data_IF_347899023138
#
_entry.id   IF_347899023138
#
_cell.length_a   1.000
_cell.length_b   1.000
_cell.length_c   1.000
_cell.angle_alpha   90.00
_cell.angle_beta   90.00
_cell.angle_gamma   90.00
#
_symmetry.space_group_name_H-M   'P 1'
#
loop_
_entity.id
_entity.type
_entity.pdbx_description
1 polymer ?
#
# COMPACT_ATOMS: atom_id res chain seq x y z
N UNK A 1 27.66 -77.80 10.88
CA UNK A 1 27.83 -77.99 9.72
C UNK A 1 26.45 -77.75 9.04
N UNK A 2 26.12 -76.80 8.04
CA UNK A 2 24.96 -76.43 7.30
C UNK A 2 23.89 -75.91 8.50
N UNK A 3 23.67 -74.37 7.90
CA UNK A 3 24.04 -73.44 6.70
C UNK A 3 22.17 -74.09 6.05
N UNK A 4 21.16 -73.67 5.97
CA UNK A 4 20.37 -72.08 5.31
C UNK A 4 19.48 -71.51 6.04
N UNK A 5 19.02 -70.33 6.14
CA UNK A 5 17.94 -69.88 6.14
C UNK A 5 18.07 -68.46 4.94
N UNK A 6 17.20 -68.51 4.46
CA UNK A 6 16.84 -67.66 3.00
C UNK A 6 15.75 -68.37 2.22
N UNK A 7 14.47 -67.83 2.10
CA UNK A 7 14.40 -65.98 1.63
C UNK A 7 12.88 -65.95 1.90
N UNK A 8 12.36 -64.63 2.46
CA UNK A 8 11.51 -64.35 2.67
C UNK A 8 11.34 -63.26 1.87
N UNK A 9 10.38 -63.39 0.25
CA UNK A 9 10.17 -62.32 -0.08
C UNK A 9 9.41 -60.98 0.24
N UNK A 10 10.15 -59.74 0.25
CA UNK A 10 9.01 -58.82 0.78
C UNK A 10 8.67 -57.98 -0.60
N UNK A 11 7.13 -58.29 -1.09
CA UNK A 11 6.49 -57.06 -1.97
C UNK A 11 6.68 -55.78 -1.48
N UNK A 12 7.31 -55.24 -2.54
CA UNK A 12 7.61 -53.59 -2.37
C UNK A 12 6.32 -53.11 -3.33
N UNK A 13 5.21 -52.90 -2.29
CA UNK A 13 4.24 -52.29 -3.06
C UNK A 13 4.41 -50.86 -2.87
N UNK A 14 5.02 -50.52 -4.32
CA UNK A 14 5.06 -49.01 -4.40
C UNK A 14 3.41 -48.52 -4.43
N UNK A 15 3.10 -47.72 -3.86
CA UNK A 15 2.17 -46.62 -3.40
C UNK A 15 2.89 -45.64 -3.98
N UNK A 16 2.35 -45.30 -5.54
CA UNK A 16 2.13 -43.67 -5.87
C UNK A 16 1.49 -42.58 -5.08
N UNK A 17 1.74 -42.02 -4.43
CA UNK A 17 1.06 -40.69 -4.01
C UNK A 17 1.49 -39.75 -4.82
N UNK A 18 0.41 -40.04 -5.64
CA UNK A 18 0.07 -38.45 -6.64
C UNK A 18 -0.29 -37.46 -5.53
N UNK A 19 0.74 -36.99 -5.07
CA UNK A 19 0.43 -35.19 -4.22
C UNK A 19 -0.20 -34.29 -5.02
N UNK A 20 -1.07 -34.82 -5.83
CA UNK A 20 -1.68 -33.58 -6.96
C UNK A 20 -1.93 -32.21 -5.57
N UNK A 21 -0.91 -31.24 -5.57
CA UNK A 21 -1.29 -30.05 -4.62
C UNK A 21 -1.88 -28.88 -5.85
N UNK A 22 -3.19 -29.73 -5.91
CA UNK A 22 -3.78 -28.00 -6.92
C UNK A 22 -3.81 -27.03 -5.85
N UNK A 23 -3.07 -26.31 -5.60
CA UNK A 23 -3.17 -24.89 -5.41
C UNK A 23 -4.68 -24.27 -5.41
N UNK A 24 -5.66 -24.56 -5.11
CA UNK A 24 -6.96 -24.04 -4.93
C UNK A 24 -6.34 -22.19 -4.29
N UNK A 25 -6.25 -21.40 -5.33
CA UNK A 25 -5.29 -20.04 -4.65
C UNK A 25 -6.64 -19.97 -3.84
N UNK A 26 -7.38 -19.29 -2.88
CA UNK A 26 -8.39 -19.13 -1.98
C UNK A 26 -8.27 -17.64 -2.36
N UNK A 27 -9.16 -17.34 -3.30
CA UNK A 27 -9.26 -15.78 -3.27
C UNK A 27 -10.15 -15.30 -2.08
N UNK A 28 -10.02 -15.74 -0.92
CA UNK A 28 -10.65 -14.93 0.46
C UNK A 28 -9.48 -14.85 1.10
N UNK A 29 -8.34 -15.22 0.97
CA UNK A 29 -7.22 -15.44 2.05
C UNK A 29 -5.87 -14.21 2.10
N UNK A 30 -5.57 -13.59 3.03
CA UNK A 30 -5.20 -12.79 3.39
C UNK A 30 -3.47 -12.70 3.85
N UNK A 31 -2.65 -11.86 3.23
CA UNK A 31 -1.13 -11.81 3.34
C UNK A 31 -0.93 -10.47 3.81
N UNK A 32 -0.31 -10.37 5.32
CA UNK A 32 0.00 -9.48 6.31
C UNK A 32 1.20 -9.58 6.29
N UNK A 33 1.76 -8.26 7.03
CA UNK A 33 3.07 -8.29 7.44
C UNK A 33 3.54 -7.01 8.63
N UNK A 34 4.44 -7.17 9.53
CA UNK A 34 4.66 -6.15 11.13
C UNK A 34 5.89 -5.48 10.61
N UNK A 35 5.68 -4.21 10.94
CA UNK A 35 6.89 -4.03 10.57
C UNK A 35 8.07 -3.65 12.00
N UNK A 36 9.24 -4.23 11.77
CA UNK A 36 10.03 -4.38 13.07
C UNK A 36 11.31 -3.13 12.42
N UNK A 37 10.66 -2.08 12.79
CA UNK A 37 11.81 -0.71 12.22
C UNK A 37 11.65 0.12 13.08
N UNK A 38 12.51 0.83 13.92
CA UNK A 38 11.98 1.96 14.96
C UNK A 38 11.09 3.11 14.35
N UNK A 39 10.50 3.26 14.48
CA UNK A 39 9.29 4.74 14.34
C UNK A 39 10.18 5.67 14.64
N UNK A 40 11.05 6.29 15.21
CA UNK A 40 12.34 6.91 14.92
C UNK A 40 13.12 7.16 13.83
N UNK A 41 13.36 5.95 13.52
CA UNK A 41 14.44 5.76 12.31
C UNK A 41 13.56 6.30 10.91
N UNK A 42 11.90 6.17 10.98
CA UNK A 42 11.48 6.40 9.87
C UNK A 42 10.74 7.77 9.59
N UNK A 43 10.52 8.48 10.60
CA UNK A 43 10.34 9.89 10.74
C UNK A 43 11.55 10.59 10.45
N UNK A 44 12.44 10.51 11.44
CA UNK A 44 13.99 11.05 10.61
C UNK A 44 14.39 11.14 9.58
N UNK A 45 13.96 9.76 8.79
CA UNK A 45 14.71 9.83 7.25
C UNK A 45 13.75 10.76 6.24
N UNK A 46 12.51 10.84 6.38
CA UNK A 46 11.91 11.71 5.72
C UNK A 46 11.61 13.48 6.05
N UNK A 47 12.94 14.16 5.71
CA UNK A 47 13.10 15.34 5.62
C UNK A 47 12.22 15.99 4.43
N UNK A 48 11.68 17.33 4.68
CA UNK A 48 11.01 17.96 4.13
C UNK A 48 11.37 17.46 2.44
N UNK A 49 12.79 18.28 2.35
CA UNK A 49 13.62 18.03 0.70
C UNK A 49 13.43 16.58 0.42
N UNK A 50 13.81 15.40 1.23
CA UNK A 50 13.53 13.93 0.98
C UNK A 50 11.34 13.70 -0.06
N UNK A 51 10.78 14.17 0.66
CA UNK A 51 9.53 14.30 0.93
C UNK A 51 9.30 14.95 -0.62
N UNK A 52 10.17 15.91 -1.28
CA UNK A 52 9.72 16.60 -2.53
C UNK A 52 10.41 16.27 -3.53
N UNK A 53 11.76 15.47 -3.18
CA UNK A 53 12.14 14.60 -3.96
C UNK A 53 11.23 13.31 -4.33
N UNK A 54 11.01 13.18 -3.64
CA UNK A 54 9.97 11.59 -3.87
C UNK A 54 9.24 11.69 -5.07
N UNK A 55 9.05 10.35 -6.00
CA UNK A 55 8.79 9.90 -7.54
C UNK A 55 7.56 9.28 -7.17
N UNK A 56 6.55 9.08 -8.47
CA UNK A 56 5.86 7.88 -8.71
C UNK A 56 6.54 6.65 -8.72
N UNK A 57 5.86 5.53 -8.29
CA UNK A 57 6.46 4.16 -8.56
C UNK A 57 6.28 3.78 -9.67
N UNK A 58 7.57 2.75 -10.05
CA UNK A 58 7.90 2.20 -11.46
C UNK A 58 7.06 0.95 -11.29
N UNK A 59 5.76 1.03 -11.17
CA UNK A 59 4.59 -0.36 -11.34
C UNK A 59 4.12 -0.40 -12.58
N UNK A 60 4.85 -1.65 -13.19
CA UNK A 60 4.51 -2.34 -14.34
C UNK A 60 3.21 -2.54 -13.72
N UNK A 61 1.94 -2.82 -14.26
CA UNK A 61 0.69 -3.50 -14.01
C UNK A 61 0.98 -4.38 -15.49
N UNK A 62 0.71 -5.63 -15.59
CA UNK A 62 0.57 -6.87 -16.28
C UNK A 62 -0.27 -6.20 -17.30
N UNK A 63 0.08 -5.72 -18.40
CA UNK A 63 -0.09 -5.56 -19.65
C UNK A 63 -0.17 -6.44 -20.72
N UNK A 64 -1.20 -6.80 -21.14
CA UNK A 64 -2.05 -7.89 -22.24
C UNK A 64 -0.57 -8.02 -23.78
N UNK A 65 0.45 -9.25 -23.08
CA UNK A 65 1.45 -9.46 -23.36
C UNK A 65 1.88 -9.52 -25.42
N UNK A 66 1.59 -7.76 -25.56
CA UNK A 66 1.52 -7.89 -27.39
C UNK A 66 3.09 -7.05 -27.44
N UNK A 67 3.81 -8.20 -28.05
CA UNK A 67 5.35 -8.21 -28.77
C UNK A 67 4.97 -6.91 -29.81
N UNK A 68 5.51 -5.59 -29.26
CA UNK A 68 5.58 -4.58 -29.59
C UNK A 68 6.89 -3.67 -28.72
N UNK A 69 7.76 -3.90 -28.97
CA UNK A 69 8.86 -3.01 -28.42
C UNK A 69 8.56 -1.43 -28.77
N UNK A 70 7.51 -1.10 -27.82
CA UNK A 70 7.37 0.30 -27.33
C UNK A 70 8.30 0.83 -26.68
N UNK A 71 9.37 1.56 -26.84
CA UNK A 71 10.34 2.82 -25.81
C UNK A 71 9.06 3.55 -25.52
N UNK A 72 8.98 3.74 -24.56
CA UNK A 72 8.20 5.14 -23.76
C UNK A 72 8.52 6.28 -25.06
N UNK A 73 7.98 6.84 -26.22
CA UNK A 73 8.19 7.69 -26.86
C UNK A 73 7.45 8.98 -25.62
N UNK A 74 8.64 9.67 -25.62
CA UNK A 74 8.12 10.85 -24.82
C UNK A 74 7.18 11.91 -25.97
N UNK A 75 5.94 11.77 -26.52
CA UNK A 75 5.00 12.19 -26.55
C UNK A 75 5.29 14.13 -26.07
N UNK A 76 5.81 14.82 -26.35
CA UNK A 76 5.66 16.19 -26.34
C UNK A 76 4.43 16.83 -26.86
N UNK A 77 3.55 16.88 -26.43
CA UNK A 77 2.27 17.44 -27.00
C UNK A 77 2.36 19.11 -26.63
N UNK A 78 1.58 19.84 -27.57
CA UNK A 78 2.18 21.17 -28.11
C UNK A 78 1.74 21.99 -26.28
N UNK A 79 2.86 22.57 -25.69
CA UNK A 79 2.97 23.52 -24.73
C UNK A 79 2.33 24.58 -25.39
N UNK A 80 0.95 24.60 -24.58
CA UNK A 80 0.16 25.76 -24.19
C UNK A 80 0.83 27.06 -23.16
N UNK A 81 1.65 27.89 -23.89
CA UNK A 81 2.35 28.68 -23.44
C UNK A 81 1.43 29.59 -22.41
N UNK A 82 1.28 29.97 -21.24
CA UNK A 82 0.66 31.01 -20.67
C UNK A 82 1.18 32.14 -20.42
N UNK A 83 1.22 33.59 -20.65
CA UNK A 83 2.29 34.26 -20.42
C UNK A 83 1.84 34.62 -18.97
N UNK A 84 3.27 34.63 -18.63
CA UNK A 84 3.69 34.24 -16.84
C UNK A 84 3.21 35.90 -16.11
N UNK A 85 2.85 34.96 -14.60
CA UNK A 85 2.68 35.93 -13.87
C UNK A 85 3.64 35.48 -12.86
N UNK A 86 3.89 36.41 -11.41
CA UNK A 86 4.54 36.23 -10.36
C UNK A 86 3.52 35.44 -9.46
N UNK A 87 4.93 35.47 -8.47
CA UNK A 87 4.19 34.27 -7.32
C UNK A 87 3.78 35.12 -6.02
N UNK A 88 2.43 35.31 -6.49
CA UNK A 88 1.70 36.04 -4.94
C UNK A 88 -0.09 36.34 -5.52
N UNK A 89 -1.17 35.77 -4.50
CA UNK A 89 -2.35 36.44 -5.30
C UNK A 89 -3.23 35.65 -5.86
N UNK A 90 -4.22 34.81 -5.11
CA UNK A 90 -5.42 34.67 -5.98
C UNK A 90 -5.12 33.48 -7.07
N UNK A 91 -4.96 32.01 -6.83
CA UNK A 91 -5.67 30.92 -7.88
C UNK A 91 -7.21 30.51 -7.68
N UNK A 92 -7.66 30.75 -8.41
CA UNK A 92 -8.98 29.64 -8.03
C UNK A 92 -9.30 28.61 -7.08
N UNK A 93 -7.73 28.21 -7.67
CA UNK A 93 -7.31 26.52 -6.91
C UNK A 93 -7.01 27.03 -5.44
N UNK A 94 -6.48 28.01 -4.99
CA UNK A 94 -6.48 28.28 -3.69
C UNK A 94 -7.48 28.09 -2.71
N UNK A 95 -8.38 29.06 -3.66
CA UNK A 95 -9.55 29.21 -2.55
C UNK A 95 -10.34 27.63 -2.62
N UNK A 96 -10.46 26.32 -3.46
CA UNK A 96 -10.95 24.97 -3.42
C UNK A 96 -9.96 24.77 -2.33
N UNK A 97 -9.05 24.51 -2.09
CA UNK A 97 -7.98 24.23 -0.85
C UNK A 97 -8.73 24.52 0.54
N UNK A 98 -9.21 25.57 0.56
CA UNK A 98 -9.74 26.74 2.10
C UNK A 98 -10.92 25.59 2.12
N UNK A 99 -11.05 24.98 0.79
CA UNK A 99 -13.37 24.96 0.96
C UNK A 99 -13.35 23.69 1.24
N UNK A 100 -12.37 22.58 1.08
CA UNK A 100 -12.13 20.82 0.84
C UNK A 100 -12.36 20.53 2.22
N UNK A 101 -12.13 21.75 3.27
CA UNK A 101 -12.58 21.29 4.70
C UNK A 101 -12.11 19.96 5.02
N UNK A 102 -12.54 18.71 5.78
CA UNK A 102 -11.94 18.19 6.10
C UNK A 102 -11.33 16.71 5.59
N UNK A 103 -11.44 16.87 3.99
CA UNK A 103 -10.75 15.26 2.82
C UNK A 103 -9.17 16.00 3.06
N UNK A 104 -8.84 17.59 3.45
CA UNK A 104 -7.46 17.29 2.92
C UNK A 104 -6.73 17.55 4.54
N UNK A 105 -7.66 17.09 5.44
CA UNK A 105 -6.78 16.60 6.83
C UNK A 105 -6.67 14.82 6.91
N UNK A 106 -7.73 14.36 6.11
CA UNK A 106 -7.84 12.65 6.32
C UNK A 106 -7.16 12.13 4.79
N UNK A 107 -6.96 13.15 3.81
CA UNK A 107 -5.87 12.38 2.88
C UNK A 107 -4.49 12.89 2.91
N UNK A 108 -3.68 12.08 2.80
CA UNK A 108 -2.31 12.23 3.04
C UNK A 108 -1.94 11.54 1.46
N UNK A 109 -0.33 12.16 1.70
CA UNK A 109 0.82 11.40 0.69
C UNK A 109 1.35 9.85 1.15
N UNK A 110 1.68 8.92 1.05
CA UNK A 110 2.27 7.91 1.07
C UNK A 110 3.61 8.01 0.62
N UNK A 111 4.75 8.12 1.40
CA UNK A 111 6.08 7.74 1.09
C UNK A 111 6.91 6.45 1.53
N UNK A 112 7.47 6.07 1.03
CA UNK A 112 8.54 4.93 1.23
C UNK A 112 9.72 5.00 0.16
N UNK A 113 10.41 4.65 0.78
CA UNK A 113 12.52 4.31 0.52
C UNK A 113 13.08 3.56 0.73
N UNK A 114 13.17 2.77 -0.91
CA UNK A 114 13.74 1.27 -0.65
C UNK A 114 15.43 1.45 -1.76
N UNK A 115 16.40 0.85 -0.88
CA UNK A 115 17.79 1.06 -1.33
C UNK A 115 18.07 3.13 -1.70
N UNK A 116 17.20 4.14 -1.16
CA UNK A 116 17.44 5.41 -1.37
C UNK A 116 16.88 5.65 -2.20
N UNK A 117 16.20 4.98 -3.24
CA UNK A 117 14.90 4.86 -4.42
C UNK A 117 13.82 5.74 -3.17
N UNK A 118 13.25 7.41 -3.50
CA UNK A 118 12.14 8.20 -2.82
C UNK A 118 11.17 8.05 -3.84
N UNK A 119 10.09 6.83 -3.00
CA UNK A 119 8.49 6.91 -3.85
C UNK A 119 7.37 7.22 -3.30
N UNK A 120 6.23 7.75 -3.95
CA UNK A 120 5.29 8.49 -3.41
C UNK A 120 3.76 7.65 -3.85
N UNK A 121 3.22 7.81 -3.38
CA UNK A 121 1.40 7.31 -3.30
C UNK A 121 0.49 8.42 -2.71
N UNK A 122 -0.40 8.07 -2.22
CA UNK A 122 -2.06 8.45 -1.80
C UNK A 122 -2.40 7.66 -0.94
N UNK A 123 -3.26 8.02 -0.05
CA UNK A 123 -4.02 6.87 0.93
C UNK A 123 -5.27 8.46 1.80
N UNK A 124 -6.02 7.45 2.59
CA UNK A 124 -6.98 8.57 3.33
C UNK A 124 -7.08 7.59 4.64
N UNK A 125 -7.11 8.05 5.67
CA UNK A 125 -7.88 7.95 7.29
C UNK A 125 -8.61 7.61 6.75
N UNK A 126 -9.12 6.17 7.91
CA UNK A 126 -10.57 5.32 7.70
C UNK A 126 -10.85 5.05 9.02
N UNK A 127 -12.35 5.14 9.22
CA UNK A 127 -12.69 4.61 10.77
C UNK A 127 -12.29 3.26 11.20
N UNK A 128 -11.70 3.48 12.39
CA UNK A 128 -10.92 2.00 13.10
C UNK A 128 -11.05 1.86 14.32
N UNK A 129 -11.16 0.84 15.22
CA UNK A 129 -11.06 0.98 16.51
C UNK A 129 -9.67 1.69 17.28
N UNK A 130 -8.97 1.28 16.49
CA UNK A 130 -7.49 2.06 17.01
C UNK A 130 -7.65 3.19 16.62
N UNK A 131 -8.38 3.65 15.53
CA UNK A 131 -8.05 5.06 15.75
C UNK A 131 -7.03 5.38 14.10
N UNK A 132 -6.37 4.35 13.86
CA UNK A 132 -5.42 4.24 13.17
C UNK A 132 -5.04 4.10 12.28
N UNK A 133 -6.04 3.51 10.98
CA UNK A 133 -6.02 2.95 10.34
C UNK A 133 -6.11 4.17 8.79
N UNK A 134 -5.39 3.31 7.58
CA UNK A 134 -5.65 3.93 6.07
C UNK A 134 -5.56 3.00 5.62
N UNK A 135 -6.31 3.32 4.02
CA UNK A 135 -6.48 2.69 2.86
C UNK A 135 -5.43 3.34 2.02
N UNK A 136 -4.86 2.38 1.07
CA UNK A 136 -3.88 3.02 -0.09
C UNK A 136 -4.43 1.40 -0.81
N UNK A 137 -3.28 2.19 -1.98
CA UNK A 137 -3.56 0.74 -2.81
C UNK A 137 -2.47 -0.45 -2.68
N UNK A 138 -2.79 -1.81 -2.73
CA UNK A 138 -2.34 -3.02 -2.74
C UNK A 138 -0.57 -2.64 -3.41
N UNK A 139 0.07 -2.28 -4.60
CA UNK A 139 1.05 -1.55 -4.93
C UNK A 139 1.58 -0.54 -4.56
N UNK A 140 1.10 0.54 -3.59
CA UNK A 140 1.40 1.03 -2.76
C UNK A 140 2.40 0.48 -1.47
N UNK A 141 2.09 -1.06 -1.09
CA UNK A 141 2.71 -1.45 0.23
C UNK A 141 3.15 -2.49 -0.09
N UNK A 142 3.09 -3.25 -1.62
CA UNK A 142 3.30 -4.47 -2.20
C UNK A 142 4.20 -4.42 -3.07
N UNK A 143 5.12 -4.54 -3.52
CA UNK A 143 5.62 -4.92 -4.89
C UNK A 143 5.56 -6.47 -5.12
N UNK A 144 4.90 -6.74 -6.40
CA UNK A 144 4.25 -7.79 -7.17
C UNK A 144 5.58 -8.03 -7.89
N UNK A 145 6.43 -7.53 -8.21
CA UNK A 145 7.49 -8.18 -9.20
C UNK A 145 8.30 -8.63 -8.65
N UNK A 146 9.06 -8.03 -7.11
CA UNK A 146 9.77 -8.49 -6.01
C UNK A 146 9.08 -9.34 -5.21
N UNK A 147 8.39 -9.58 -5.20
CA UNK A 147 7.25 -9.98 -4.00
C UNK A 147 7.60 -9.66 -2.72
N UNK A 148 7.99 -8.70 -2.42
CA UNK A 148 8.21 -8.00 -1.61
C UNK A 148 7.45 -6.86 -0.48
N UNK A 149 7.50 -6.42 0.53
CA UNK A 149 6.39 -5.09 1.10
C UNK A 149 7.64 -4.34 1.16
N UNK A 150 6.81 -3.11 0.48
CA UNK A 150 7.51 -1.75 0.77
C UNK A 150 7.45 -1.35 2.09
N UNK A 151 6.71 -1.70 2.83
CA UNK A 151 6.00 -1.53 4.07
C UNK A 151 7.39 -1.88 5.05
N UNK A 152 8.10 -2.84 4.41
CA UNK A 152 9.79 -2.98 4.97
C UNK A 152 10.77 -1.98 4.94
N UNK A 153 10.34 -0.88 4.40
CA UNK A 153 11.07 0.02 3.81
C UNK A 153 11.05 1.16 4.40
N UNK A 154 11.99 2.64 4.42
CA UNK A 154 11.58 3.77 4.99
C UNK A 154 10.12 3.92 4.66
N UNK A 155 8.53 3.38 5.31
CA UNK A 155 7.51 3.77 4.49
C UNK A 155 6.62 4.88 5.90
N UNK A 156 6.23 5.91 5.22
CA UNK A 156 5.18 7.10 6.39
C UNK A 156 4.28 7.20 5.38
N UNK A 157 3.20 7.80 6.31
CA UNK A 157 2.09 8.38 5.31
C UNK A 157 2.20 9.93 6.07
N UNK A 158 1.71 11.15 5.39
CA UNK A 158 1.44 11.90 5.71
C UNK A 158 0.20 12.98 5.40
N UNK A 159 -0.69 12.55 6.05
CA UNK A 159 -2.43 13.95 6.06
C UNK A 159 -2.21 15.11 5.97
N UNK A 160 -2.86 15.68 5.30
CA UNK A 160 -2.55 17.20 4.82
C UNK A 160 -1.28 17.54 4.28
N UNK A 161 -0.35 17.07 3.86
CA UNK A 161 0.61 16.97 3.29
C UNK A 161 0.73 18.24 1.94
N UNK A 162 1.53 19.23 2.10
CA UNK A 162 1.55 20.19 1.31
C UNK A 162 2.51 20.88 1.18
N UNK A 163 3.75 20.42 -0.23
CA UNK A 163 4.70 21.35 -0.24
C UNK A 163 5.81 21.11 0.56
N UNK A 164 5.99 19.88 1.50
CA UNK A 164 6.97 19.48 2.54
C UNK A 164 6.61 19.83 3.78
N UNK A 165 5.48 20.50 3.84
CA UNK A 165 4.74 20.33 5.57
C UNK A 165 4.03 19.33 5.46
N UNK A 166 4.25 18.84 6.74
CA UNK A 166 3.67 17.88 7.67
C UNK A 166 2.44 18.10 8.63
N UNK A 167 1.40 19.22 8.50
CA UNK A 167 0.56 19.63 9.07
C UNK A 167 -0.35 18.60 10.56
N UNK A 168 0.02 17.53 10.42
CA UNK A 168 -0.34 16.34 10.95
C UNK A 168 0.37 15.54 11.74
N UNK A 169 1.54 15.60 11.13
CA UNK A 169 2.89 15.17 11.42
C UNK A 169 2.99 13.61 10.58
N UNK A 170 4.09 12.91 10.38
CA UNK A 170 4.79 12.11 9.92
C UNK A 170 4.17 10.65 10.67
N UNK A 171 3.31 9.79 9.81
CA UNK A 171 3.08 8.60 10.48
C UNK A 171 3.71 7.22 9.96
N UNK A 172 4.40 7.09 11.23
CA UNK A 172 4.92 5.39 10.41
C UNK A 172 4.34 3.92 10.18
N UNK A 173 4.40 3.82 9.22
CA UNK A 173 3.47 2.09 9.27
C UNK A 173 3.65 0.93 10.74
N UNK A 174 3.03 0.51 11.01
CA UNK A 174 3.10 -0.38 12.18
C UNK A 174 2.83 -1.84 11.40
N UNK A 175 1.77 -1.83 10.85
CA UNK A 175 1.35 -3.52 9.79
C UNK A 175 0.71 -2.71 8.73
N UNK A 176 0.46 -3.88 7.17
CA UNK A 176 0.18 -3.89 6.45
C UNK A 176 -0.54 -4.89 5.63
N UNK A 177 -1.90 -5.17 5.37
CA UNK A 177 -2.52 -6.27 4.84
C UNK A 177 -3.17 -6.12 3.53
N UNK A 178 -2.97 -6.90 2.55
CA UNK A 178 -3.19 -6.92 1.10
C UNK A 178 -4.25 -8.49 1.04
N UNK A 179 -4.85 -8.38 -0.11
CA UNK A 179 -5.43 -10.00 -0.11
C UNK A 179 -4.46 -11.00 -0.93
N UNK A 180 -4.37 -12.06 -0.80
CA UNK A 180 -3.12 -12.54 -1.32
C UNK A 180 -2.97 -13.06 -2.55
N UNK A 181 -4.42 -13.24 -3.25
CA UNK A 181 -4.41 -13.05 -4.80
C UNK A 181 -3.41 -11.63 -5.32
N UNK A 182 -3.88 -10.59 -4.04
CA UNK A 182 -2.72 -9.33 -5.06
C UNK A 182 -1.39 -9.62 -4.63
N UNK A 183 -0.82 -10.13 -3.82
CA UNK A 183 0.52 -10.63 -3.38
C UNK A 183 1.40 -11.58 -3.84
N UNK A 184 1.54 -11.85 -4.95
CA UNK A 184 1.63 -12.66 -5.91
C UNK A 184 2.20 -12.34 -7.38
N UNK A 185 2.88 -13.07 -8.08
CA UNK A 185 3.58 -12.75 -9.43
C UNK A 185 2.77 -12.56 -10.30
N UNK A 186 1.45 -13.13 -10.13
CA UNK A 186 0.28 -13.40 -11.18
C UNK A 186 -1.19 -11.90 -10.71
N UNK A 187 -1.03 -11.10 -9.94
CA UNK A 187 -1.77 -9.95 -9.25
C UNK A 187 -3.21 -9.79 -9.32
N UNK A 188 -3.96 -10.22 -9.16
CA UNK A 188 -5.80 -9.97 -9.54
C UNK A 188 -5.68 -8.19 -9.52
N UNK A 189 -6.12 -7.51 -10.29
CA UNK A 189 -6.21 -6.03 -10.44
C UNK A 189 -7.46 -5.68 -9.74
N UNK A 190 -8.32 -6.69 -9.10
CA UNK A 190 -9.63 -6.28 -8.32
C UNK A 190 -9.11 -5.73 -6.82
N UNK A 191 -8.11 -6.77 -6.43
CA UNK A 191 -8.05 -6.36 -5.27
C UNK A 191 -6.18 -5.87 -4.68
N UNK A 192 -6.33 -4.67 -5.63
CA UNK A 192 -5.32 -3.67 -5.45
C UNK A 192 -5.63 -2.64 -4.40
N UNK A 193 -5.82 -3.32 -3.47
CA UNK A 193 -6.34 -2.19 -2.02
C UNK A 193 -5.42 -2.81 -0.98
N UNK A 194 -4.94 -1.81 -0.12
CA UNK A 194 -4.15 -2.06 1.31
C UNK A 194 -5.03 -1.36 2.44
N UNK A 195 -4.80 -2.11 3.26
CA UNK A 195 -5.11 -1.47 4.66
C UNK A 195 -3.89 -1.80 5.63
N UNK A 196 -3.69 -0.29 6.18
CA UNK A 196 -1.88 -0.08 6.82
C UNK A 196 -2.62 0.95 7.98
N UNK A 197 -2.20 0.19 9.05
CA UNK A 197 -2.29 0.69 10.55
C UNK A 197 -1.11 1.03 10.77
N UNK A 198 -1.12 2.63 11.19
CA UNK A 198 -0.31 3.38 11.31
C UNK A 198 0.55 3.43 13.14
N UNK A 199 1.68 3.83 13.40
CA UNK A 199 2.00 3.79 14.84
C UNK A 199 1.60 5.51 15.29
N UNK A 200 0.98 5.19 16.36
CA UNK A 200 1.08 6.65 17.48
C UNK A 200 2.30 7.63 17.15
N UNK A 201 1.75 8.72 16.86
CA UNK A 201 2.88 9.74 16.86
C UNK A 201 2.72 10.68 18.58
N UNK A 202 4.02 10.98 19.11
CA UNK A 202 3.87 11.69 20.22
C UNK A 202 2.30 11.29 21.23
N UNK A 203 2.23 9.98 21.51
CA UNK A 203 1.01 8.97 21.97
C UNK A 203 -0.57 9.64 21.20
N UNK A 204 -0.65 10.32 20.51
CA UNK A 204 -2.07 10.25 19.63
C UNK A 204 -1.99 9.67 18.66
N UNK A 205 -3.23 9.50 18.41
CA UNK A 205 -3.90 8.58 17.52
C UNK A 205 -3.82 9.56 15.89
N UNK A 206 -3.87 9.01 14.63
CA UNK A 206 -4.23 9.55 13.96
C UNK A 206 -5.49 10.35 13.33
N UNK A 207 -6.95 9.79 13.91
CA UNK A 207 -8.48 9.56 13.17
C UNK A 207 -8.33 11.03 14.97
N UNK A 208 -7.13 11.52 15.85
CA UNK A 208 -7.86 12.57 16.86
C UNK A 208 -7.25 14.18 15.90
N UNK A 209 -6.51 14.08 15.27
CA UNK A 209 -5.67 15.10 14.68
C UNK A 209 -6.49 15.01 13.19
N UNK A 210 -6.63 14.08 12.42
CA UNK A 210 -7.77 14.16 10.82
C UNK A 210 -9.06 14.01 11.11
N UNK A 211 -9.27 13.50 12.06
CA UNK A 211 -10.73 12.45 11.65
C UNK A 211 -10.75 11.68 11.12
N UNK A 212 -11.92 11.13 10.47
CA UNK A 212 -11.41 10.17 9.04
C UNK A 212 -12.58 9.92 8.21
N UNK A 213 -12.59 9.45 6.67
CA UNK A 213 -13.83 9.71 5.93
C UNK A 213 -14.73 8.18 6.68
N UNK A 214 -15.71 8.18 5.91
CA UNK A 214 -16.59 7.38 5.83
C UNK A 214 -16.06 6.00 5.06
N UNK A 215 -16.42 4.59 5.30
CA UNK A 215 -15.74 3.79 4.23
C UNK A 215 -17.25 2.57 4.09
N UNK A 216 -17.07 2.37 2.87
CA UNK A 216 -18.90 2.07 2.26
C UNK A 216 -17.78 0.86 1.44
N UNK A 217 -18.54 -0.69 1.57
CA UNK A 217 -18.12 -1.79 0.53
C UNK A 217 -19.67 -2.06 -0.04
N UNK A 218 -19.80 -2.67 -1.07
CA UNK A 218 -20.47 -3.19 -1.84
C UNK A 218 -21.76 -1.70 -2.46
N UNK A 219 -20.88 -0.72 -2.15
CA UNK A 219 -21.87 0.83 -2.94
C UNK A 219 -22.28 0.83 -4.26
N UNK A 220 -23.48 0.95 -4.28
CA UNK A 220 -23.84 1.46 -5.90
C UNK A 220 -22.66 1.78 -6.67
N UNK A 221 -22.81 1.60 -7.74
CA UNK A 221 -21.98 1.92 -9.14
C UNK A 221 -22.31 3.51 -9.70
N UNK A 222 -21.87 3.98 -10.60
CA UNK A 222 -22.54 4.99 -11.74
C UNK A 222 -22.84 6.11 -10.66
N UNK A 223 -22.80 6.46 -10.02
CA UNK A 223 -22.62 7.40 -8.94
C UNK A 223 -21.42 8.76 -9.46
N UNK A 224 -22.09 9.80 -9.24
CA UNK A 224 -20.95 11.11 -9.03
C UNK A 224 -19.74 10.51 -7.74
N UNK A 225 -18.66 10.67 -8.52
CA UNK A 225 -17.64 10.41 -7.66
C UNK A 225 -16.64 11.49 -7.82
N UNK A 226 -15.70 11.55 -6.75
CA UNK A 226 -14.46 12.40 -6.20
C UNK A 226 -13.48 11.62 -6.28
N UNK A 227 -12.62 11.85 -6.94
CA UNK A 227 -10.98 10.97 -6.86
C UNK A 227 -10.13 12.06 -6.36
N UNK A 228 -9.43 11.84 -5.33
CA UNK A 228 -8.41 12.46 -4.77
C UNK A 228 -7.05 12.17 -4.80
N UNK A 229 -6.05 13.22 -5.09
CA UNK A 229 -4.47 12.23 -4.85
C UNK A 229 -3.33 13.54 -5.05
N UNK A 230 -1.95 12.82 -4.73
CA UNK A 230 -0.64 13.94 -5.05
C UNK A 230 -0.37 13.27 -6.56
N UNK A 231 -0.92 13.80 -7.47
CA UNK A 231 -0.04 13.50 -8.94
C UNK A 231 1.61 13.74 -8.75
N UNK A 232 2.02 13.45 -9.47
CA UNK A 232 3.96 13.82 -9.63
C UNK A 232 3.55 14.88 -11.09
N UNK A 233 2.76 14.09 -11.80
CA UNK A 233 2.47 14.90 -13.28
C UNK A 233 1.75 16.49 -13.10
N UNK A 234 1.36 16.86 -11.91
CA UNK A 234 0.55 17.80 -11.79
C UNK A 234 0.95 18.76 -9.88
N UNK A 235 1.52 19.46 -10.64
CA UNK A 235 2.31 20.87 -9.06
C UNK A 235 3.68 19.48 -8.24
N UNK A 236 3.74 18.39 -9.11
CA UNK A 236 5.06 17.95 -8.31
C UNK A 236 4.53 16.72 -8.00
N UNK A 237 3.47 16.07 -7.21
CA UNK A 237 2.46 15.74 -6.45
C UNK A 237 2.77 16.91 -4.81
N UNK A 238 2.82 17.69 -5.02
CA UNK A 238 3.02 18.53 -4.02
C UNK A 238 2.01 19.03 -3.26
N UNK A 239 0.70 19.45 -4.32
CA UNK A 239 -0.40 19.79 -3.87
C UNK A 239 -1.48 18.56 -4.11
N UNK A 240 -2.57 18.10 -3.18
CA UNK A 240 -3.95 17.68 -3.26
C UNK A 240 -4.62 18.05 -4.88
N UNK A 241 -4.52 17.11 -5.04
CA UNK A 241 -5.77 17.45 -6.52
C UNK A 241 -7.32 16.39 -6.62
N UNK A 242 -7.66 16.92 -7.53
CA UNK A 242 -9.09 15.89 -7.47
C UNK A 242 -9.36 15.86 -8.80
N UNK A 243 -10.23 14.47 -9.59
CA UNK A 243 -10.95 14.63 -10.71
C UNK A 243 -12.75 14.27 -10.02
N UNK A 244 -13.75 14.52 -11.10
CA UNK A 244 -15.11 14.49 -10.42
C UNK A 244 -15.54 14.48 -11.89
N UNK A 245 -16.44 13.11 -11.58
CA UNK A 245 -17.29 12.65 -12.66
C UNK A 245 -18.18 11.23 -12.45
N UNK A 246 -19.02 10.81 -13.19
CA UNK A 246 -19.85 9.49 -13.02
C UNK A 246 -19.02 8.56 -13.53
N UNK A 247 -18.83 7.63 -12.88
CA UNK A 247 -17.78 6.35 -13.52
C UNK A 247 -18.35 5.02 -14.05
N UNK A 248 -17.11 4.61 -15.07
CA UNK A 248 -18.41 3.69 -16.10
C UNK A 248 -17.66 2.33 -15.81
N UNK A 249 -18.35 1.10 -15.85
CA UNK A 249 -17.55 -0.02 -15.86
C UNK A 249 -16.37 0.15 -16.79
N UNK A 250 -15.32 -0.01 -16.21
CA UNK A 250 -13.55 -0.31 -16.48
C UNK A 250 -13.83 -0.94 -18.08
N UNK A 251 -12.93 -0.67 -19.01
CA UNK A 251 -12.34 -1.23 -20.39
C UNK A 251 -11.56 -2.13 -20.32
N UNK A 252 -10.99 -1.99 -18.81
CA UNK A 252 -9.53 -3.00 -19.05
C UNK A 252 -10.46 -4.52 -17.88
N UNK A 253 -10.10 -5.22 -18.98
CA UNK A 253 -10.71 -6.74 -18.57
C UNK A 253 -9.74 -7.80 -18.40
N UNK A 254 -8.60 -7.64 -18.13
CA UNK A 254 -7.29 -8.27 -17.82
C UNK A 254 -7.50 -9.15 -16.48
N UNK A 255 -7.67 -10.67 -16.31
CA UNK A 255 -7.61 -10.81 -14.61
C UNK A 255 -9.37 -10.99 -14.61
N UNK A 256 -9.96 -10.61 -15.70
CA UNK A 256 -11.44 -10.65 -15.04
C UNK A 256 -12.02 -9.01 -13.86
N UNK A 257 -11.31 -8.51 -14.34
CA UNK A 257 -11.40 -7.04 -13.63
C UNK A 257 -12.70 -6.60 -13.85
N UNK A 258 -13.45 -6.03 -13.09
CA UNK A 258 -14.47 -5.51 -13.05
C UNK A 258 -15.03 -4.41 -12.02
N UNK A 259 -13.90 -3.48 -11.79
CA UNK A 259 -13.71 -1.90 -11.49
C UNK A 259 -14.37 -1.15 -12.04
N UNK A 260 -14.27 -0.02 -11.95
CA UNK A 260 -14.97 0.94 -12.58
C UNK A 260 -13.43 2.31 -13.28
N UNK A 261 -13.89 3.04 -14.47
CA UNK A 261 -13.13 3.80 -14.71
C UNK A 261 -13.74 5.41 -14.95
N UNK A 262 -12.73 6.04 -13.96
CA UNK A 262 -13.42 7.99 -14.15
C UNK A 262 -12.68 8.25 -15.08
N UNK A 263 -12.99 8.78 -16.35
CA UNK A 263 -12.30 9.43 -17.44
C UNK A 263 -12.34 11.02 -17.39
N UNK A 264 -12.14 11.50 -17.83
CA UNK A 264 -11.53 13.08 -17.64
C UNK A 264 -10.82 13.27 -16.85
N UNK A 265 -9.71 12.65 -16.17
CA UNK A 265 -8.92 12.35 -14.72
C UNK A 265 -6.90 12.82 -15.09
N UNK A 266 -7.14 13.91 -14.99
CA UNK A 266 -5.26 13.79 -15.60
C UNK A 266 -4.15 13.64 -14.77
N UNK A 267 -4.61 12.99 -13.12
CA UNK A 267 -3.86 12.79 -12.53
C UNK A 267 -2.89 11.77 -12.86
N UNK A 268 -2.11 11.71 -12.98
CA UNK A 268 -0.85 10.31 -13.37
C UNK A 268 -0.19 9.54 -11.79
N UNK A 269 0.93 9.11 -11.71
CA UNK A 269 1.45 8.53 -10.97
C UNK A 269 1.65 9.37 -9.25
N UNK A 270 2.13 8.95 -8.30
CA UNK A 270 1.69 9.64 -7.55
C UNK A 270 0.12 9.51 -6.28
N UNK A 271 -0.70 9.77 -7.53
CA UNK A 271 -2.36 9.29 -7.20
C UNK A 271 -2.44 8.22 -6.55
N UNK A 272 -1.93 7.18 -6.88
CA UNK A 272 -2.09 5.77 -6.63
C UNK A 272 -2.73 5.82 -5.28
N UNK A 273 -3.79 4.87 -4.97
CA UNK A 273 -4.52 4.60 -3.31
C UNK A 273 -4.97 5.96 -2.75
N UNK A 274 -4.80 7.05 -3.46
CA UNK A 274 -6.17 8.10 -3.02
C UNK A 274 -7.69 8.06 -3.33
N UNK A 275 -8.52 8.34 -2.20
CA UNK A 275 -9.67 8.08 -2.12
C UNK A 275 -10.67 8.28 -3.34
N UNK A 276 -11.27 7.29 -3.70
CA UNK A 276 -13.01 7.69 -4.60
C UNK A 276 -13.55 7.84 -3.34
N UNK A 277 -14.29 9.21 -3.57
CA UNK A 277 -15.82 9.35 -2.49
C UNK A 277 -17.11 9.37 -3.12
N UNK A 278 -17.76 8.85 -2.67
CA UNK A 278 -19.62 9.62 -3.28
C UNK A 278 -20.08 10.15 -1.85
N UNK A 279 -21.06 10.60 -2.49
CA UNK A 279 -21.99 11.24 -1.49
C UNK A 279 -21.17 12.58 -1.10
N UNK A 280 -20.34 13.21 -1.08
CA UNK A 280 -19.23 13.79 -1.00
C UNK A 280 -19.59 15.01 -0.51
N UNK A 281 -19.75 15.83 0.52
CA UNK A 281 -19.95 17.21 0.79
C UNK A 281 -18.84 18.46 0.74
N UNK A 282 -18.95 18.64 -0.31
CA UNK A 282 -17.63 19.89 -1.09
C UNK A 282 -17.62 21.04 0.29
N UNK A 283 -18.35 21.15 1.23
CA UNK A 283 -18.62 22.27 2.08
C UNK A 283 -17.91 21.59 3.65
N UNK A 284 -18.11 20.68 3.94
CA UNK A 284 -17.51 20.03 5.41
C UNK A 284 -16.17 19.30 4.76
N UNK A 285 -16.01 18.78 3.31
CA UNK A 285 -15.07 17.88 3.00
C UNK A 285 -15.45 16.18 3.31
N UNK A 286 -16.35 16.03 3.37
CA UNK A 286 -16.80 14.55 4.32
C UNK A 286 -17.47 13.85 3.27
N UNK A 287 -17.40 12.44 2.55
CA UNK A 287 -18.31 11.39 2.07
C UNK A 287 -18.12 9.77 2.29
N UNK A 288 -18.10 8.51 1.28
CA UNK A 288 -18.02 7.76 1.66
C UNK A 288 -16.63 7.03 0.57
N UNK A 289 -15.93 6.63 1.11
CA UNK A 289 -14.90 5.67 0.43
C UNK A 289 -15.41 4.39 0.11
N UNK A 290 -15.66 4.38 -1.29
CA UNK A 290 -15.55 3.14 -1.78
C UNK A 290 -15.11 2.46 -3.24
N UNK A 291 -13.55 2.98 -2.94
CA UNK A 291 -12.61 3.00 -4.17
C UNK A 291 -11.46 3.49 -4.14
N UNK A 292 -10.74 3.51 -4.89
CA UNK A 292 -9.14 3.89 -4.87
C UNK A 292 -8.45 4.37 -6.19
N UNK A 293 -7.80 5.12 -6.73
CA UNK A 293 -7.01 5.22 -7.71
C UNK A 293 -5.89 4.22 -7.92
N UNK A 294 -6.14 3.13 -8.75
CA UNK A 294 -5.11 2.00 -8.82
C UNK A 294 -4.57 2.51 -9.67
N UNK A 295 -4.88 2.53 -11.30
CA UNK A 295 -4.29 2.46 -12.21
C UNK A 295 -4.43 3.47 -13.45
N UNK A 296 -4.16 4.12 -14.62
CA UNK A 296 -4.37 4.61 -15.32
C UNK A 296 -4.85 3.17 -16.78
N UNK A 297 -5.99 3.62 -17.38
CA UNK A 297 -6.90 2.56 -18.60
C UNK A 297 -5.71 2.92 -19.70
N UNK A 298 -5.80 1.37 -19.93
CA UNK A 298 -4.50 1.69 -21.14
C UNK A 298 -5.07 1.80 -22.28
N UNK A 299 -6.08 1.80 -22.48
CA UNK A 299 -7.33 1.84 -24.09
C UNK A 299 -8.20 2.98 -23.61
N UNK A 300 -8.00 3.91 -22.80
CA UNK A 300 -9.26 4.67 -22.51
C UNK A 300 -8.55 5.93 -22.04
N UNK A 301 -7.98 7.02 -22.79
CA UNK A 301 -6.95 8.08 -22.25
C UNK A 301 -7.59 8.67 -21.64
N UNK A 302 -6.76 9.31 -20.25
CA UNK A 302 -6.95 10.57 -19.21
C UNK A 302 -8.58 9.59 -18.42
N UNK A 303 -8.02 8.04 -17.95
CA UNK A 303 -9.18 7.12 -17.34
C UNK A 303 -8.24 6.96 -16.14
N UNK A 304 -8.97 6.86 -14.90
CA UNK A 304 -7.71 5.81 -13.49
C UNK A 304 -8.88 4.67 -13.67
N UNK A 305 -8.48 3.73 -13.09
CA UNK A 305 -9.57 2.74 -12.70
C UNK A 305 -9.54 2.83 -11.00
N UNK A 306 -10.63 2.05 -10.45
CA UNK A 306 -10.55 2.12 -9.47
C UNK A 306 -11.44 0.49 -8.90
N UNK A 307 -10.74 -0.24 -8.54
CA UNK A 307 -11.28 -1.83 -7.52
C UNK A 307 -12.50 -1.57 -6.90
N UNK A 308 -13.58 -2.58 -7.26
CA UNK A 308 -14.82 -2.54 -6.23
C UNK A 308 -14.32 -3.18 -5.28
N UNK A 309 -14.56 -2.29 -4.23
CA UNK A 309 -14.36 -2.74 -2.79
C UNK A 309 -15.51 -3.93 -2.25
N UNK A 310 -15.50 -4.83 -2.65
CA UNK A 310 -16.55 -5.74 -2.36
C UNK A 310 -16.37 -6.84 -0.97
N UNK A 311 -17.05 -7.40 -0.61
CA UNK A 311 -16.98 -8.83 0.48
C UNK A 311 -15.76 -9.20 0.58
N UNK A 312 -14.87 -9.31 0.20
CA UNK A 312 -13.58 -9.60 -0.20
C UNK A 312 -12.48 -8.43 0.66
N UNK A 313 -12.28 -7.56 0.08
CA UNK A 313 -12.17 -6.03 0.28
C UNK A 313 -12.66 -5.85 2.09
N UNK A 314 -13.85 -5.70 2.23
CA UNK A 314 -14.46 -5.60 3.37
C UNK A 314 -14.17 -6.37 4.76
N UNK A 315 -13.98 -7.90 4.22
CA UNK A 315 -12.78 -8.98 4.68
C UNK A 315 -11.86 -8.76 5.24
N UNK A 316 -10.96 -7.87 4.70
CA UNK A 316 -9.75 -7.71 4.69
C UNK A 316 -9.71 -6.29 5.93
N UNK A 317 -10.46 -5.41 5.36
CA UNK A 317 -10.55 -4.44 6.41
C UNK A 317 -10.91 -4.74 7.84
N UNK A 318 -11.96 -5.81 8.10
CA UNK A 318 -12.35 -6.04 9.17
C UNK A 318 -10.78 -7.26 9.68
N UNK A 319 -10.47 -7.89 9.19
CA UNK A 319 -8.83 -8.23 9.73
C UNK A 319 -8.07 -7.28 9.90
N UNK A 320 -7.70 -6.60 9.35
CA UNK A 320 -6.95 -5.18 9.88
C UNK A 320 -7.11 -4.31 11.13
N UNK A 321 -8.56 -4.24 10.61
CA UNK A 321 -8.97 -3.25 12.26
C UNK A 321 -9.42 -4.21 13.24
N UNK A 322 -9.43 -5.34 13.85
CA UNK A 322 -9.20 -6.31 14.67
C UNK A 322 -8.25 -6.84 14.84
N UNK A 323 -7.21 -6.79 14.24
CA UNK A 323 -5.80 -7.27 14.38
C UNK A 323 -5.07 -6.32 15.08
N UNK A 324 -4.31 -6.25 16.06
CA UNK A 324 -3.47 -5.69 16.78
C UNK A 324 -1.98 -6.58 17.11
N UNK A 325 -1.79 -6.75 15.52
CA UNK A 325 -0.22 -7.82 15.39
C UNK A 325 0.65 -6.73 16.10
N UNK A 326 1.07 -7.85 16.97
CA UNK A 326 2.27 -7.13 18.07
C UNK A 326 3.32 -7.95 16.98
N UNK A 327 4.95 -7.42 16.65
CA UNK A 327 5.82 -8.23 16.23
C UNK A 327 5.96 -9.51 16.85
N UNK A 328 6.07 -10.47 16.09
CA UNK A 328 6.37 -12.00 16.63
C UNK A 328 7.58 -11.87 17.66
N UNK A 329 7.12 -12.03 19.00
CA UNK A 329 8.18 -12.29 20.28
C UNK A 329 9.78 -13.18 19.60
N UNK A 330 9.56 -13.85 18.53
CA UNK A 330 10.53 -14.89 18.31
C UNK A 330 12.11 -14.08 18.01
N UNK A 331 11.88 -12.54 17.83
CA UNK A 331 13.39 -11.45 17.54
C UNK A 331 13.67 -11.66 19.14
N UNK A 332 13.15 -11.68 20.03
CA UNK A 332 13.63 -11.20 21.38
C UNK A 332 14.48 -12.05 21.82
N UNK A 333 14.89 -13.59 21.52
CA UNK A 333 15.47 -14.57 22.75
C UNK A 333 16.73 -14.58 22.36
N UNK A 334 17.14 -13.64 20.62
CA UNK A 334 18.30 -14.19 20.24
C UNK A 334 19.94 -13.37 21.30
N UNK A 335 19.98 -12.82 21.22
CA UNK A 335 21.36 -11.71 22.60
C UNK A 335 20.97 -11.56 23.92
N UNK A 336 21.73 -12.41 24.57
CA UNK A 336 21.57 -12.45 26.10
C UNK A 336 23.33 -12.64 25.66
N UNK A 337 24.23 -11.77 25.63
CA UNK A 337 25.61 -12.02 26.04
C UNK A 337 25.90 -12.37 27.31
N UNK A 338 26.01 -13.72 27.41
CA UNK A 338 26.80 -13.62 29.15
C UNK A 338 28.27 -13.68 29.00
N UNK A 339 28.82 -12.34 29.82
CA UNK A 339 29.56 -12.44 30.50
C UNK A 339 30.47 -13.99 30.66
N UNK A 340 31.08 -14.96 30.33
CA UNK A 340 31.61 -15.70 31.07
C UNK A 340 32.63 -16.30 31.92
N UNK A 341 32.84 -15.95 32.78
CA UNK A 341 33.65 -16.22 33.81
C UNK A 341 34.50 -17.06 33.55
N UNK A 342 35.79 -16.71 32.90
CA UNK A 342 36.99 -17.88 32.99
C UNK A 342 37.27 -18.59 34.17
N UNK A 343 36.94 -19.74 34.51
CA UNK A 343 37.03 -20.70 35.88
C UNK A 343 37.88 -21.91 35.22
N UNK A 344 39.74 -21.61 35.46
CA UNK A 344 40.86 -22.54 35.25
C UNK A 344 40.51 -23.93 36.27
N UNK A 345 40.52 -24.84 35.22
CA UNK A 345 40.37 -26.08 36.07
C UNK A 345 42.29 -26.44 36.14
N UNK A 346 42.42 -26.48 37.61
CA UNK A 346 43.75 -27.08 37.67
C UNK A 346 43.39 -29.11 38.23
N UNK A 347 43.91 -29.67 37.36
CA UNK A 347 43.92 -31.35 37.58
C UNK A 347 44.83 -31.61 38.40
N UNK A 348 44.52 -31.91 39.75
CA UNK A 348 44.97 -32.50 40.72
C UNK A 348 45.05 -34.18 41.00
N UNK A 349 46.40 -34.82 40.49
CA UNK A 349 46.18 -36.38 40.73
C UNK A 349 46.58 -36.67 42.13
N UNK A 350 45.96 -37.10 42.42
CA UNK A 350 46.73 -37.90 43.72
C UNK A 350 46.54 -39.55 43.64
N UNK A 351 48.22 -40.02 43.43
CA UNK A 351 48.85 -41.42 43.96
C UNK A 351 48.13 -41.74 45.52
N UNK A 352 48.32 -42.83 46.23
CA UNK A 352 48.65 -43.05 47.22
C UNK A 352 48.50 -44.91 47.28
N UNK A 353 49.75 -45.17 47.28
CA UNK A 353 49.88 -46.27 47.78
C UNK A 353 50.02 -47.77 47.04
#
# INVERSE_FOLDING_TARGET
>A
MKIINNDVNLAVILVFLSIGITLAQDSGSISSTVVVRPRSMLVEFWTPERMKAAKEPVVALPTKNTNTGRSMSILTGPQLTVPGQNPDVDSPLSRVLNTLGRQVATTGRVFWSCNNVLSCCSGSVIPSTSGDLIVTAGHCVYDTNTLNWLTNCNWIFVPGYSQGAAPYGRWPVKQAAVMSSWATSNPNPNYDVAFVTLSLVNGKHISQLTGSQSLGFNQPRSKLTYAFGYPVNLANGEILQYCSGIPNASRYTVNNYVGQGLSNCLMEGGCSGGPWLQQFNETVGIGIIYSLNSFLDSLVPNTINGPVFDTNIQNLWNYTNTQNLEPDQSVRSGATFQTGRFLLFLSFFFIHF
#
